data_IF_179539032271
#
_entry.id   IF_179539032271
#
_cell.length_a   1.000
_cell.length_b   1.000
_cell.length_c   1.000
_cell.angle_alpha   90.00
_cell.angle_beta   90.00
_cell.angle_gamma   90.00
#
_symmetry.space_group_name_H-M   'P 1'
#
loop_
_entity.id
_entity.type
_entity.pdbx_description
1 polymer ?
#
# COMPACT_ATOMS: atom_id res chain seq x y z
N UNK A 1 2.77 -10.64 -8.64
CA UNK A 1 4.20 -9.51 -8.05
C UNK A 1 3.74 -9.26 -6.54
N UNK A 2 4.95 -9.51 -5.87
CA UNK A 2 4.37 -8.87 -4.19
C UNK A 2 5.47 -8.93 -3.54
N UNK A 3 5.42 -7.76 -2.85
CA UNK A 3 6.54 -7.09 -1.67
C UNK A 3 5.87 -7.18 -0.13
N UNK A 4 6.59 -7.94 0.36
CA UNK A 4 6.70 -7.27 1.73
C UNK A 4 7.42 -6.74 2.73
N UNK A 5 7.26 -6.11 3.05
CA UNK A 5 8.41 -5.57 4.72
C UNK A 5 7.55 -5.04 5.83
N UNK A 6 8.66 -5.32 6.93
CA UNK A 6 8.13 -5.29 8.66
C UNK A 6 8.43 -4.41 9.22
N UNK A 7 8.82 -3.53 10.10
CA UNK A 7 8.70 -2.49 10.52
C UNK A 7 8.26 -2.51 11.93
N UNK A 8 9.06 -1.84 13.27
CA UNK A 8 8.37 -1.11 14.50
C UNK A 8 7.87 0.23 14.07
N UNK A 9 6.67 0.30 14.77
CA UNK A 9 6.01 1.78 15.00
C UNK A 9 6.68 2.47 16.43
N UNK A 10 6.49 3.56 16.44
CA UNK A 10 6.46 4.50 17.57
C UNK A 10 5.43 4.37 18.71
N UNK A 11 4.23 3.46 18.10
CA UNK A 11 3.14 3.75 19.00
C UNK A 11 3.00 1.99 19.41
N UNK A 12 1.37 2.01 19.44
CA UNK A 12 0.43 0.80 19.68
C UNK A 12 -0.94 0.78 19.16
N UNK A 13 -1.03 -0.85 18.33
CA UNK A 13 -2.59 -0.74 18.19
C UNK A 13 -2.73 -0.10 17.53
N UNK A 14 -4.07 0.12 17.99
CA UNK A 14 -5.11 1.59 17.50
C UNK A 14 -4.93 2.80 16.81
N UNK A 15 -3.49 3.58 17.86
CA UNK A 15 -2.62 4.58 16.96
C UNK A 15 -2.10 4.49 15.75
N UNK A 16 -1.52 3.24 15.99
CA UNK A 16 -0.96 3.08 14.52
C UNK A 16 -1.36 2.33 13.39
N UNK A 17 -2.82 1.95 13.62
CA UNK A 17 -4.21 1.21 12.65
C UNK A 17 -4.10 2.54 12.34
N UNK A 18 -4.58 3.87 13.08
CA UNK A 18 -5.34 4.84 12.52
C UNK A 18 -4.29 6.07 11.81
N UNK A 19 -2.97 5.89 12.09
CA UNK A 19 -1.74 6.53 11.30
C UNK A 19 -1.73 5.84 10.20
N UNK A 20 -2.13 4.67 9.99
CA UNK A 20 -2.18 3.69 8.81
C UNK A 20 -3.08 3.95 7.93
N UNK A 21 -4.30 4.20 8.24
CA UNK A 21 -5.92 4.70 7.48
C UNK A 21 -5.58 6.11 7.15
N UNK A 22 -4.77 6.85 7.82
CA UNK A 22 -4.94 8.33 7.24
C UNK A 22 -3.53 8.17 6.01
N UNK A 23 -2.45 7.83 6.00
CA UNK A 23 -1.41 7.63 4.97
C UNK A 23 -1.92 7.29 4.17
N UNK A 24 -2.45 5.83 3.83
CA UNK A 24 -3.15 4.80 2.95
C UNK A 24 -4.35 6.56 2.22
N UNK A 25 -5.48 6.56 3.17
CA UNK A 25 -6.82 7.88 2.46
C UNK A 25 -5.55 8.99 1.77
N UNK A 26 -4.49 9.68 2.45
CA UNK A 26 -3.75 10.88 2.01
C UNK A 26 -3.02 10.06 0.48
N UNK A 27 -2.38 8.91 0.49
CA UNK A 27 -1.77 8.54 -0.97
C UNK A 27 -3.10 8.10 -2.34
N UNK A 28 -4.28 8.49 -1.51
CA UNK A 28 -5.61 7.92 -2.23
C UNK A 28 -6.04 6.51 -2.96
N UNK A 29 -5.59 5.76 -1.95
CA UNK A 29 -5.96 3.98 -1.61
C UNK A 29 -7.48 4.88 -1.40
N UNK A 30 -8.57 3.22 -1.59
CA UNK A 30 -9.84 3.37 -1.71
C UNK A 30 -9.80 1.66 -1.08
N UNK A 31 -11.04 1.18 -1.09
CA UNK A 31 -11.50 -0.25 -0.69
C UNK A 31 -11.01 -0.34 0.91
N UNK A 32 -10.71 0.44 2.06
CA UNK A 32 -10.03 0.56 2.85
C UNK A 32 -10.73 -0.57 4.30
N UNK A 33 -10.96 -1.53 4.51
CA UNK A 33 -11.15 -2.45 5.07
C UNK A 33 -10.62 -2.68 6.42
N UNK A 34 -10.69 -2.35 7.70
CA UNK A 34 -10.24 -2.14 9.06
C UNK A 34 -10.80 -3.97 9.59
N UNK A 35 -10.21 -4.33 10.36
CA UNK A 35 -10.80 -5.57 10.85
C UNK A 35 -9.65 -5.74 12.40
N UNK A 36 -9.50 -6.75 13.80
CA UNK A 36 -8.82 -6.58 14.30
C UNK A 36 -7.15 -6.62 13.71
N UNK A 37 -6.36 -5.83 14.45
CA UNK A 37 -5.37 -5.82 14.21
C UNK A 37 -4.94 -5.08 12.51
N UNK A 38 -5.73 -5.64 11.73
CA UNK A 38 -5.75 -5.52 10.38
C UNK A 38 -6.28 -4.52 9.24
N UNK A 39 -5.28 -3.97 8.73
CA UNK A 39 -5.81 -2.97 7.11
C UNK A 39 -5.67 -3.32 6.39
N UNK A 40 -6.76 -3.45 4.66
CA UNK A 40 -6.63 -3.71 3.64
C UNK A 40 -7.06 -3.05 2.89
N UNK A 41 -6.30 -2.45 1.59
CA UNK A 41 -6.86 -1.70 0.87
C UNK A 41 -6.34 -1.94 -0.23
N UNK A 42 -7.20 -0.89 -1.31
CA UNK A 42 -6.57 -1.21 -2.86
C UNK A 42 -6.16 0.40 -3.23
N UNK A 43 -5.21 0.05 -4.32
CA UNK A 43 -5.30 1.27 -5.30
C UNK A 43 -5.27 1.13 -6.77
N UNK A 44 -5.43 2.07 -7.37
CA UNK A 44 -5.81 1.84 -9.27
C UNK A 44 -6.92 1.38 -9.39
N UNK A 45 -7.11 0.87 -10.88
CA UNK A 45 -8.25 0.52 -11.45
C UNK A 45 -7.30 -0.35 -12.54
N UNK A 46 -7.96 -1.61 -12.42
CA UNK A 46 -7.85 -2.65 -13.26
C UNK A 46 -7.94 -2.31 -15.00
N UNK A 47 -9.42 -1.94 -14.39
CA UNK A 47 -10.83 -1.18 -15.70
C UNK A 47 -9.62 0.06 -16.18
N UNK A 48 -9.12 0.64 -16.04
CA UNK A 48 -8.50 1.65 -16.36
C UNK A 48 -6.98 1.54 -16.89
N UNK A 49 -6.29 0.65 -16.75
CA UNK A 49 -5.42 -0.12 -17.07
C UNK A 49 -5.83 -1.39 -17.98
N UNK A 50 -6.94 -1.58 -18.11
CA UNK A 50 -7.48 -2.02 -19.31
C UNK A 50 -7.69 -1.56 -20.95
N UNK A 51 -8.07 -0.14 -20.30
CA UNK A 51 -8.33 0.19 -21.10
C UNK A 51 -7.78 1.53 -21.88
N UNK A 52 -6.27 1.79 -21.04
CA UNK A 52 -5.73 2.93 -21.17
C UNK A 52 -3.95 2.55 -21.11
N UNK A 53 -3.95 1.39 -20.64
CA UNK A 53 -2.57 0.15 -20.92
C UNK A 53 -1.56 1.05 -20.50
N UNK A 54 -0.35 1.10 -21.24
CA UNK A 54 0.97 1.86 -20.99
C UNK A 54 0.84 3.20 -21.27
N UNK A 55 -0.20 3.55 -21.81
CA UNK A 55 -0.44 5.23 -22.35
C UNK A 55 -0.95 5.92 -20.74
N UNK A 56 -1.04 5.31 -20.06
CA UNK A 56 -1.26 6.58 -19.19
C UNK A 56 -0.21 7.55 -19.26
N UNK A 57 -0.28 8.67 -18.61
CA UNK A 57 1.00 9.59 -18.62
C UNK A 57 1.58 9.37 -17.37
N UNK A 58 2.73 9.57 -17.38
CA UNK A 58 3.69 9.39 -16.13
C UNK A 58 3.52 10.16 -15.09
N UNK A 59 3.06 9.34 -14.05
CA UNK A 59 1.85 10.45 -12.85
C UNK A 59 0.76 9.76 -12.91
N UNK A 60 0.35 9.48 -13.80
CA UNK A 60 -1.70 8.82 -13.45
C UNK A 60 -1.20 7.06 -13.64
N UNK A 61 -0.40 7.03 -13.59
CA UNK A 61 0.36 5.44 -13.76
C UNK A 61 -0.81 5.08 -12.46
N UNK A 62 -1.61 4.55 -12.20
CA UNK A 62 -2.70 3.69 -10.98
C UNK A 62 -2.10 2.55 -11.16
N UNK A 63 -1.69 2.26 -10.75
CA UNK A 63 -0.82 0.50 -11.26
C UNK A 63 -1.84 -0.31 -10.05
N UNK A 64 -2.87 -1.00 -10.44
CA UNK A 64 -3.77 -1.51 -9.29
C UNK A 64 -3.01 -2.67 -8.59
N UNK A 65 -2.93 -2.21 -7.46
CA UNK A 65 -2.20 -2.70 -6.06
C UNK A 65 -3.08 -3.02 -4.74
N UNK A 66 -3.09 -4.31 -4.06
CA UNK A 66 -3.41 -4.23 -3.09
C UNK A 66 -2.75 -4.42 -2.04
N UNK A 67 -2.93 -4.25 -0.55
CA UNK A 67 -1.81 -3.71 0.16
C UNK A 67 -2.78 -4.19 1.50
N UNK A 68 -1.82 -5.07 2.42
CA UNK A 68 -2.39 -6.25 3.68
C UNK A 68 -1.79 -5.72 4.46
N UNK A 69 -2.27 -4.77 5.47
CA UNK A 69 -1.37 -4.66 7.30
C UNK A 69 -1.87 -5.36 8.34
N UNK A 70 -1.04 -5.80 9.20
CA UNK A 70 -1.38 -6.77 10.27
C UNK A 70 -0.12 -5.68 11.72
N UNK A 71 -1.11 -5.64 12.29
CA UNK A 71 -0.23 -4.86 13.36
C UNK A 71 -0.60 -5.85 14.69
N UNK A 72 0.64 -5.73 15.20
CA UNK A 72 1.07 -7.06 16.54
C UNK A 72 1.35 -5.79 17.83
N UNK A 73 0.39 -5.29 18.47
CA UNK A 73 1.34 -3.87 19.72
C UNK A 73 2.36 -3.10 18.73
N UNK A 74 3.52 -3.20 18.54
CA UNK A 74 4.18 -1.86 17.86
C UNK A 74 4.72 -2.42 16.25
N UNK A 75 4.41 -3.77 16.15
CA UNK A 75 5.06 -4.59 14.90
C UNK A 75 4.03 -4.88 13.76
N UNK A 76 4.71 -3.68 12.52
CA UNK A 76 3.61 -3.51 11.51
C UNK A 76 4.50 -4.33 10.34
N UNK A 77 3.47 -5.61 9.82
CA UNK A 77 3.66 -6.14 8.60
C UNK A 77 2.68 -5.84 7.71
N UNK A 78 3.74 -5.41 6.51
CA UNK A 78 2.87 -5.19 5.56
C UNK A 78 3.27 -6.19 4.33
N UNK A 79 2.02 -6.42 3.34
CA UNK A 79 2.20 -7.24 2.19
C UNK A 79 1.63 -6.38 1.27
N UNK A 80 2.47 -5.88 0.11
CA UNK A 80 1.51 -5.08 -1.39
C UNK A 80 1.69 -6.14 -2.13
N UNK A 81 0.99 -6.39 -2.94
CA UNK A 81 0.51 -7.69 -3.79
C UNK A 81 -0.25 -6.20 -5.42
N UNK A 82 0.09 -6.98 -6.37
CA UNK A 82 0.11 -6.36 -7.69
C UNK A 82 -1.09 -7.25 -7.97
N UNK A 83 -2.50 -6.32 -8.40
CA UNK A 83 -3.76 -6.81 -8.35
C UNK A 83 -4.13 -6.44 -10.34
N UNK A 84 -2.84 -7.02 -11.06
CA UNK A 84 -3.18 -7.07 -12.08
C UNK A 84 -3.94 -8.11 -13.18
N UNK A 85 -4.12 -9.19 -12.56
CA UNK A 85 -4.60 -10.11 -13.42
C UNK A 85 -3.35 -11.00 -14.23
N UNK A 86 -3.93 -11.92 -14.96
CA UNK A 86 -3.16 -12.59 -15.76
C UNK A 86 -2.73 -12.02 -17.24
N UNK A 87 -3.18 -10.79 -17.28
CA UNK A 87 -2.91 -10.05 -18.59
C UNK A 87 -1.45 -9.04 -18.67
N UNK A 88 -0.64 -9.27 -17.32
CA UNK A 88 0.42 -8.68 -17.72
C UNK A 88 2.18 -9.26 -17.15
N UNK A 89 1.50 -10.81 -17.40
CA UNK A 89 2.71 -11.62 -17.33
C UNK A 89 3.86 -11.14 -18.14
N UNK A 90 4.42 -10.48 -18.74
CA UNK A 90 5.17 -10.86 -20.07
C UNK A 90 6.03 -9.71 -19.73
N UNK A 91 6.08 -8.37 -18.85
CA UNK A 91 6.58 -6.74 -19.14
C UNK A 91 7.54 -6.61 -18.10
N UNK A 92 9.45 -6.90 -17.99
CA UNK A 92 10.01 -6.62 -16.79
C UNK A 92 9.65 -5.26 -16.23
N UNK A 93 9.31 -4.30 -17.26
CA UNK A 93 9.41 -2.56 -17.18
C UNK A 93 8.43 -2.93 -16.12
N UNK A 94 7.23 -3.33 -15.74
CA UNK A 94 6.11 -3.45 -15.03
C UNK A 94 6.97 -3.80 -13.24
N UNK A 95 7.10 -5.16 -13.88
CA UNK A 95 7.88 -5.43 -12.20
C UNK A 95 8.75 -4.36 -11.54
N UNK A 96 10.05 -3.41 -12.40
CA UNK A 96 10.43 -2.09 -11.71
C UNK A 96 9.27 -0.79 -11.22
N UNK A 97 8.58 -0.65 -12.19
CA UNK A 97 7.11 0.01 -11.47
C UNK A 97 6.58 -0.29 -10.54
N UNK A 98 6.30 -1.75 -10.04
CA UNK A 98 5.39 -2.32 -8.83
C UNK A 98 6.85 -2.52 -7.81
N UNK A 99 8.15 -2.10 -8.64
CA UNK A 99 8.99 -2.51 -6.76
C UNK A 99 9.21 -0.57 -6.49
N UNK A 100 9.48 0.24 -7.64
CA UNK A 100 9.31 1.45 -7.24
C UNK A 100 8.07 2.01 -6.79
N UNK A 101 6.59 1.49 -6.58
CA UNK A 101 5.79 1.82 -6.40
C UNK A 101 5.45 1.11 -5.01
N UNK A 102 5.99 0.11 -4.74
CA UNK A 102 6.30 -0.37 -3.15
C UNK A 102 6.70 -0.28 -2.31
N UNK A 103 8.25 0.54 -2.62
CA UNK A 103 9.51 1.58 -1.70
C UNK A 103 8.33 2.58 -1.44
N UNK A 104 7.78 3.45 -2.29
CA UNK A 104 7.40 4.93 -2.07
C UNK A 104 6.04 4.48 -0.49
N UNK A 105 5.50 2.96 -1.16
CA UNK A 105 4.03 3.17 -0.19
C UNK A 105 4.58 2.76 1.09
N UNK A 106 5.91 1.59 1.66
CA UNK A 106 6.20 1.51 2.72
C UNK A 106 7.19 2.33 3.13
N UNK A 107 7.67 3.32 2.36
CA UNK A 107 8.37 4.70 3.24
C UNK A 107 7.02 5.69 4.00
N UNK A 108 6.03 5.90 3.00
CA UNK A 108 5.14 6.89 3.71
C UNK A 108 4.93 5.73 4.74
N UNK A 109 4.25 5.17 4.95
CA UNK A 109 3.57 3.82 6.01
C UNK A 109 4.53 4.09 7.07
N UNK A 110 5.53 3.79 7.07
CA UNK A 110 6.57 3.73 8.06
C UNK A 110 7.22 5.59 8.78
N UNK A 111 6.86 6.31 7.47
CA UNK A 111 6.94 7.98 8.00
C UNK A 111 5.63 8.03 9.13
N UNK A 112 4.65 7.50 8.54
CA UNK A 112 3.25 7.82 9.32
C UNK A 112 3.17 7.19 10.16
N UNK A 113 3.84 5.69 10.86
CA UNK A 113 3.88 5.60 11.83
C UNK A 113 5.00 5.64 13.01
N UNK A 114 6.11 6.13 12.41
CA UNK A 114 7.26 6.77 12.91
C UNK A 114 6.66 8.14 14.02
N UNK A 115 5.50 8.91 13.46
CA UNK A 115 5.62 10.01 14.01
C UNK A 115 3.63 10.02 15.05
N UNK A 116 3.85 8.97 15.57
CA UNK A 116 2.31 8.52 16.15
C UNK A 116 2.87 8.97 17.85
N UNK A 117 2.32 10.31 17.75
CA UNK A 117 2.50 10.71 19.62
C UNK A 117 1.53 10.02 20.52
N UNK A 118 2.57 8.87 21.72
CA UNK A 118 1.57 8.45 22.81
C UNK A 118 0.60 9.71 23.21
N UNK A 119 -1.17 9.49 23.45
CA UNK A 119 -1.71 10.30 24.02
C UNK A 119 -0.95 9.88 25.53
N UNK A 120 -0.21 10.89 26.09
CA UNK A 120 0.45 10.92 27.55
C UNK A 120 -1.13 10.98 28.30
#
# INVERSE_FOLDING_TARGET
MEATKRWTAAGKDDGVLDAIDQALKAHGWREISRGDGTIEARFGSRLALRIWGVFLPPGRKRFPMRVKIAVDGSEVAADLRSDEGWYLLQMSAMDQVFMDHAARVFEALRDATGNVRHPG
#
